data_IF_603278599552
#
_entry.id   IF_603278599552
#
_cell.length_a   1.000
_cell.length_b   1.000
_cell.length_c   1.000
_cell.angle_alpha   90.00
_cell.angle_beta   90.00
_cell.angle_gamma   90.00
#
_symmetry.space_group_name_H-M   'P 1'
#
loop_
_entity.id
_entity.type
_entity.pdbx_description
1 polymer ?
#
# COMPACT_ATOMS: atom_id res chain seq x y z
N UNK A 1 -50.62 28.60 35.50
CA UNK A 1 -50.93 28.53 37.10
C UNK A 1 -50.99 26.69 37.52
N UNK A 2 -49.93 26.31 37.71
CA UNK A 2 -49.89 25.28 39.60
C UNK A 2 -48.29 24.93 39.73
N UNK A 3 -48.14 25.31 40.90
CA UNK A 3 -47.31 24.71 41.28
C UNK A 3 -47.24 23.44 42.11
N UNK A 4 -46.32 22.64 42.27
CA UNK A 4 -46.50 21.53 43.34
C UNK A 4 -45.15 21.46 43.17
N UNK A 5 -44.82 21.53 44.60
CA UNK A 5 -43.20 21.21 45.05
C UNK A 5 -43.84 20.02 46.67
N UNK A 6 -43.53 18.73 45.86
CA UNK A 6 -43.51 18.03 47.52
C UNK A 6 -41.78 17.59 47.39
N UNK A 7 -41.54 17.19 48.57
CA UNK A 7 -40.09 17.27 49.34
C UNK A 7 -39.68 16.05 50.07
N UNK A 8 -38.94 15.30 49.90
CA UNK A 8 -38.27 14.38 50.58
C UNK A 8 -38.32 12.61 50.58
N UNK A 9 -37.47 11.83 50.11
CA UNK A 9 -36.70 11.18 51.29
C UNK A 9 -35.74 10.77 50.41
N UNK A 10 -34.30 10.11 50.93
CA UNK A 10 -32.52 9.73 50.80
C UNK A 10 -32.87 8.47 50.95
N UNK A 11 -32.57 7.59 49.78
CA UNK A 11 -32.08 6.54 50.30
C UNK A 11 -30.89 6.12 50.21
N UNK A 12 -29.60 6.21 50.81
CA UNK A 12 -27.87 5.52 50.44
C UNK A 12 -28.43 4.27 50.08
N UNK A 13 -28.15 3.99 48.83
CA UNK A 13 -27.57 2.39 48.69
C UNK A 13 -26.33 2.38 48.02
N UNK A 14 -25.30 1.85 49.38
CA UNK A 14 -24.25 1.93 48.67
C UNK A 14 -24.22 0.77 47.27
N UNK A 15 -22.66 0.71 46.38
CA UNK A 15 -22.22 -0.34 45.92
C UNK A 15 -22.66 -0.44 44.86
N UNK A 16 -21.59 -0.52 43.97
CA UNK A 16 -21.60 -1.47 42.44
C UNK A 16 -21.96 -0.10 41.34
N UNK A 17 -20.50 1.12 41.46
CA UNK A 17 -20.33 1.60 40.13
C UNK A 17 -19.00 0.06 39.60
N UNK A 18 -20.03 0.33 38.68
CA UNK A 18 -18.99 -1.13 37.00
C UNK A 18 -17.83 0.35 36.79
N UNK A 19 -17.12 0.69 37.33
CA UNK A 19 -16.37 1.77 36.54
C UNK A 19 -15.46 1.26 35.46
N UNK A 20 -16.49 1.94 34.12
CA UNK A 20 -15.61 1.50 32.37
C UNK A 20 -14.09 1.56 32.68
N UNK A 21 -13.36 0.59 32.68
CA UNK A 21 -12.35 0.71 32.84
C UNK A 21 -11.54 1.10 31.43
N UNK A 22 -11.34 2.29 31.57
CA UNK A 22 -10.71 3.18 31.10
C UNK A 22 -9.02 2.55 30.25
N UNK A 23 -8.80 2.25 29.67
CA UNK A 23 -7.68 1.30 28.97
C UNK A 23 -6.52 2.87 29.36
N UNK A 24 -6.39 3.19 30.04
CA UNK A 24 -5.25 4.03 30.57
C UNK A 24 -4.43 3.74 29.01
N UNK A 25 -3.76 4.21 28.30
CA UNK A 25 -2.77 4.00 27.04
C UNK A 25 -1.43 4.25 28.08
N UNK A 26 -0.99 3.32 29.10
CA UNK A 26 -0.04 2.88 29.86
C UNK A 26 0.29 1.83 28.70
N UNK A 27 1.00 2.71 27.72
CA UNK A 27 2.44 2.30 27.40
C UNK A 27 2.81 3.53 26.95
N UNK A 28 4.12 3.38 27.93
CA UNK A 28 5.31 4.52 27.57
C UNK A 28 6.47 3.92 28.39
N UNK A 29 7.16 3.66 27.54
CA UNK A 29 8.95 4.09 27.67
C UNK A 29 9.17 5.26 26.80
N UNK A 30 8.79 5.79 26.70
CA UNK A 30 9.16 7.30 25.96
C UNK A 30 10.62 7.41 27.17
N UNK A 31 11.65 7.20 26.21
CA UNK A 31 12.90 7.11 26.88
C UNK A 31 12.96 8.68 27.84
N UNK A 32 13.21 8.59 28.95
CA UNK A 32 13.57 9.70 29.85
C UNK A 32 14.69 10.61 29.58
N UNK A 33 15.38 9.87 28.24
CA UNK A 33 16.32 10.16 27.92
C UNK A 33 16.11 11.37 27.22
N UNK A 34 16.15 13.14 27.17
CA UNK A 34 16.39 14.19 25.88
C UNK A 34 17.36 13.25 24.71
N UNK A 35 16.31 13.07 23.72
CA UNK A 35 17.44 12.86 22.53
C UNK A 35 18.38 14.34 21.98
N UNK A 36 19.49 13.56 21.80
CA UNK A 36 20.65 14.68 21.34
C UNK A 36 20.38 15.62 20.65
N UNK A 37 20.77 17.04 21.03
CA UNK A 37 20.03 17.75 19.70
C UNK A 37 18.92 18.81 19.68
N UNK A 38 18.17 18.31 21.43
CA UNK A 38 16.62 18.94 21.22
C UNK A 38 17.02 19.90 22.85
N UNK A 39 16.34 20.43 22.47
CA UNK A 39 16.04 21.78 24.39
C UNK A 39 14.74 20.37 25.03
N UNK A 40 14.22 20.32 26.04
CA UNK A 40 13.30 19.88 26.64
C UNK A 40 12.39 20.27 25.99
N UNK A 41 11.58 21.57 26.10
CA UNK A 41 10.59 22.07 25.65
C UNK A 41 10.89 21.78 24.01
N UNK A 42 11.84 21.76 23.22
CA UNK A 42 11.42 21.25 22.11
C UNK A 42 11.13 19.73 22.02
N UNK A 43 11.56 19.08 22.67
CA UNK A 43 11.16 17.07 22.58
C UNK A 43 9.99 16.89 23.38
N UNK A 44 9.40 17.94 24.26
CA UNK A 44 8.10 17.92 24.15
C UNK A 44 6.81 18.52 23.54
N UNK A 45 7.01 19.60 22.41
CA UNK A 45 6.57 19.96 21.29
C UNK A 45 6.44 18.56 20.55
N UNK A 46 7.54 18.48 19.98
CA UNK A 46 8.13 17.06 18.99
C UNK A 46 7.25 15.97 20.03
N UNK A 47 7.25 15.59 20.97
CA UNK A 47 6.23 14.11 21.42
C UNK A 47 5.09 14.55 21.24
N UNK A 48 4.54 15.72 21.37
CA UNK A 48 2.95 16.33 20.76
C UNK A 48 2.41 15.93 19.81
N UNK A 49 3.33 16.16 19.18
CA UNK A 49 3.20 16.21 17.56
C UNK A 49 2.98 15.02 16.97
N UNK A 50 4.02 14.11 17.52
CA UNK A 50 4.21 12.66 17.35
C UNK A 50 3.03 11.95 17.82
N UNK A 51 2.75 12.21 19.12
CA UNK A 51 1.65 11.35 19.47
C UNK A 51 -0.08 11.34 18.65
N UNK A 52 -0.22 12.91 18.24
CA UNK A 52 -0.93 13.68 18.03
C UNK A 52 -1.20 12.87 16.61
N UNK A 53 0.01 12.92 15.52
CA UNK A 53 -0.17 11.76 14.46
C UNK A 53 -0.10 10.42 14.44
N UNK A 54 0.71 9.46 15.84
CA UNK A 54 0.32 8.29 15.61
C UNK A 54 -1.27 8.10 15.94
N UNK A 55 -1.79 8.90 16.60
CA UNK A 55 -3.55 8.92 16.99
C UNK A 55 -4.39 8.80 15.65
N UNK A 56 -3.91 9.45 14.54
CA UNK A 56 -4.19 9.23 13.02
C UNK A 56 -4.17 8.02 12.23
N UNK A 57 -3.14 7.08 12.75
CA UNK A 57 -2.84 6.24 11.74
C UNK A 57 -4.27 5.23 11.83
N UNK A 58 -4.59 4.99 11.05
CA UNK A 58 -5.87 3.91 10.47
C UNK A 58 -5.25 2.67 9.74
N UNK A 59 -5.39 1.67 10.70
CA UNK A 59 -4.45 0.10 9.94
C UNK A 59 -5.26 -0.17 8.50
N UNK A 60 -6.56 0.13 8.70
CA UNK A 60 -7.78 -0.27 7.59
C UNK A 60 -7.67 0.34 6.33
N UNK A 61 -7.38 1.80 6.64
CA UNK A 61 -7.03 2.68 5.64
C UNK A 61 -5.02 2.18 4.86
N UNK A 62 -5.06 2.25 5.72
CA UNK A 62 -3.39 1.29 5.30
C UNK A 62 -3.11 0.37 4.54
N UNK A 63 -3.92 -1.03 5.20
CA UNK A 63 -4.44 -1.95 4.35
C UNK A 63 -5.41 -2.02 3.37
N UNK A 64 -6.24 -1.04 2.86
CA UNK A 64 -6.49 -0.33 1.52
C UNK A 64 -6.09 0.09 0.75
N UNK A 65 -4.79 0.79 0.85
CA UNK A 65 -4.14 1.41 -0.25
C UNK A 65 -2.77 0.68 -0.40
N UNK A 66 -2.64 -0.53 0.51
CA UNK A 66 -1.61 -1.49 -0.01
C UNK A 66 -2.41 -2.31 -0.93
N UNK A 67 -3.52 -2.41 -0.43
CA UNK A 67 -4.30 -4.13 -1.50
C UNK A 67 -4.57 -3.08 -2.73
N UNK A 68 -4.73 -1.70 -3.10
CA UNK A 68 -4.96 -0.97 -4.10
C UNK A 68 -3.83 -1.07 -5.03
N UNK A 69 -2.43 -0.52 -4.47
CA UNK A 69 -1.51 -0.55 -4.85
C UNK A 69 -0.13 -1.79 -5.68
N UNK A 70 -1.02 -2.56 -4.86
CA UNK A 70 -0.09 -4.26 -5.23
C UNK A 70 -1.49 -4.89 -6.21
N UNK A 71 -2.40 -4.44 -6.54
CA UNK A 71 -3.62 -5.31 -7.14
C UNK A 71 -3.16 -5.80 -8.40
N UNK A 72 -2.29 -5.39 -9.17
CA UNK A 72 -1.59 -5.95 -10.57
C UNK A 72 -0.49 -4.93 -10.60
N UNK A 73 0.55 -6.18 -11.17
CA UNK A 73 1.80 -5.72 -11.63
C UNK A 73 2.26 -4.16 -12.36
N UNK A 74 3.15 -3.56 -11.65
CA UNK A 74 3.22 -1.94 -12.27
C UNK A 74 4.50 -1.63 -12.18
N UNK A 75 4.94 -2.27 -13.23
CA UNK A 75 6.64 -1.64 -13.90
C UNK A 75 6.37 0.17 -14.48
N UNK A 76 7.70 -0.12 -13.95
CA UNK A 76 7.71 1.72 -14.85
C UNK A 76 7.52 1.48 -16.27
N UNK A 77 6.68 2.25 -16.92
CA UNK A 77 6.88 2.56 -18.35
C UNK A 77 5.34 1.60 -18.86
N UNK A 78 4.38 0.97 -17.81
CA UNK A 78 3.76 0.19 -18.05
C UNK A 78 2.23 0.85 -17.72
N UNK A 79 1.30 0.61 -17.79
CA UNK A 79 -0.14 0.71 -17.95
C UNK A 79 -0.57 0.86 -16.34
N UNK A 80 -0.10 -0.26 -15.70
CA UNK A 80 -0.02 -0.85 -14.32
C UNK A 80 0.71 0.43 -13.52
N UNK A 81 1.77 0.80 -13.88
CA UNK A 81 2.69 2.17 -12.93
C UNK A 81 1.86 3.45 -13.67
N UNK A 82 1.18 3.80 -14.59
CA UNK A 82 0.21 4.74 -14.72
C UNK A 82 -1.29 4.72 -13.70
N UNK A 83 -1.52 3.59 -13.51
CA UNK A 83 -2.67 3.56 -12.53
C UNK A 83 -2.73 4.04 -11.37
N UNK A 84 -1.20 3.63 -10.83
CA UNK A 84 -0.87 3.45 -9.76
C UNK A 84 -0.51 5.14 -9.11
N UNK A 85 0.19 6.07 -10.25
CA UNK A 85 0.27 7.45 -10.58
C UNK A 85 -0.92 7.98 -10.26
N UNK A 86 -1.90 7.87 -10.76
CA UNK A 86 -2.93 8.45 -10.66
C UNK A 86 -3.71 8.12 -9.46
N UNK A 87 -3.66 6.83 -9.03
CA UNK A 87 -4.18 6.67 -7.54
C UNK A 87 -3.40 7.65 -6.25
N UNK A 88 -2.35 7.62 -6.41
CA UNK A 88 -1.48 8.72 -5.60
C UNK A 88 -2.02 9.67 -5.58
N UNK A 89 -1.74 10.49 -6.63
CA UNK A 89 -2.54 12.06 -7.25
C UNK A 89 -3.43 12.24 -6.80
N UNK A 90 -4.66 11.07 -6.68
CA UNK A 90 -6.06 11.48 -5.86
C UNK A 90 -6.03 11.47 -4.69
N UNK A 91 -5.00 10.25 -4.17
CA UNK A 91 -4.98 10.00 -2.33
C UNK A 91 -4.56 11.52 -2.04
N UNK A 92 -3.29 12.23 -2.30
CA UNK A 92 -2.93 13.49 -2.23
C UNK A 92 -3.84 14.54 -2.18
N UNK A 93 -4.19 14.81 -3.24
CA UNK A 93 -5.74 15.68 -3.67
C UNK A 93 -6.43 15.11 -2.12
N UNK A 94 -7.00 14.44 -1.91
CA UNK A 94 -7.83 14.26 -0.99
C UNK A 94 -7.24 14.50 0.26
N UNK A 95 -6.06 14.61 0.73
CA UNK A 95 -5.10 15.04 1.65
C UNK A 95 -4.95 16.80 1.86
N UNK A 96 -5.62 17.28 0.59
CA UNK A 96 -5.31 18.53 0.74
C UNK A 96 -3.69 19.07 -0.02
N UNK A 97 -3.32 18.63 -0.52
CA UNK A 97 -1.96 19.03 -1.35
C UNK A 97 -2.78 18.86 -2.96
N UNK A 98 -1.19 19.95 -3.85
CA UNK A 98 -1.73 20.34 -5.44
C UNK A 98 -0.84 19.78 -6.03
N UNK A 99 -1.45 17.98 -5.88
CA UNK A 99 0.00 17.08 -6.64
C UNK A 99 0.06 17.32 -8.04
N UNK A 100 1.35 17.45 -8.28
CA UNK A 100 1.77 17.72 -10.05
C UNK A 100 2.32 15.97 -10.52
N UNK A 101 2.13 15.28 -11.89
CA UNK A 101 2.68 14.68 -12.37
C UNK A 101 3.77 15.00 -13.35
N UNK A 102 5.43 15.08 -13.14
CA UNK A 102 6.26 15.02 -13.53
C UNK A 102 6.70 13.47 -14.78
N UNK A 103 6.69 14.36 -15.96
CA UNK A 103 6.83 12.57 -16.84
C UNK A 103 8.21 13.33 -17.38
N UNK A 104 9.06 12.20 -17.58
CA UNK A 104 10.55 11.89 -17.95
C UNK A 104 10.55 10.92 -19.22
N UNK A 105 11.15 10.71 -19.83
CA UNK A 105 11.88 9.95 -21.06
C UNK A 105 13.10 9.21 -20.69
N UNK A 106 12.74 8.37 -20.42
CA UNK A 106 14.24 7.34 -20.27
C UNK A 106 14.41 5.68 -20.55
N UNK A 107 15.32 5.44 -20.76
CA UNK A 107 15.69 4.22 -21.35
C UNK A 107 15.15 2.88 -20.47
N UNK A 108 14.37 2.47 -20.94
CA UNK A 108 14.09 1.44 -19.73
C UNK A 108 13.95 -0.02 -20.40
N UNK A 109 14.82 -1.05 -19.97
CA UNK A 109 14.96 -2.19 -20.37
C UNK A 109 14.07 -3.28 -20.44
N UNK A 110 13.49 -3.34 -21.34
CA UNK A 110 12.15 -4.64 -21.19
C UNK A 110 12.79 -6.04 -21.89
N UNK A 111 12.67 -6.96 -20.93
CA UNK A 111 13.27 -8.33 -21.68
C UNK A 111 12.75 -8.96 -22.79
N UNK A 112 13.54 -8.91 -24.68
CA UNK A 112 12.91 -9.70 -25.10
C UNK A 112 12.34 -11.20 -24.79
N UNK A 113 12.20 -11.67 -25.81
CA UNK A 113 11.98 -13.46 -26.15
C UNK A 113 12.91 -14.04 -25.28
N UNK A 114 13.06 -15.20 -24.81
CA UNK A 114 14.13 -16.03 -23.72
C UNK A 114 13.43 -17.28 -23.91
N UNK A 115 14.59 -17.97 -23.10
CA UNK A 115 14.07 -19.24 -23.54
C UNK A 115 15.70 -20.16 -22.25
N UNK A 116 15.01 -21.33 -20.97
CA UNK A 116 16.27 -21.56 -20.91
C UNK A 116 16.44 -23.50 -20.69
N UNK A 117 16.69 -24.00 -21.23
CA UNK A 117 17.04 -25.67 -21.34
C UNK A 117 18.19 -25.82 -21.49
N UNK A 118 18.16 -26.68 -20.46
CA UNK A 118 18.96 -28.16 -19.91
C UNK A 118 19.59 -28.83 -21.01
N UNK A 119 20.81 -28.79 -21.61
CA UNK A 119 21.10 -29.62 -22.47
C UNK A 119 21.75 -31.09 -22.10
N UNK A 120 22.41 -30.92 -21.07
CA UNK A 120 22.65 -32.73 -20.65
C UNK A 120 22.66 -32.64 -18.49
N UNK A 121 22.43 -33.94 -18.82
CA UNK A 121 22.64 -35.45 -19.40
C UNK A 121 21.15 -35.53 -19.93
N UNK A 122 20.52 -34.75 -19.47
CA UNK A 122 18.74 -34.51 -20.64
C UNK A 122 18.52 -33.43 -20.83
N UNK A 123 17.83 -33.51 -22.44
CA UNK A 123 17.23 -32.42 -23.01
C UNK A 123 15.94 -31.77 -22.57
N UNK A 124 15.87 -30.98 -21.67
CA UNK A 124 14.46 -30.43 -21.05
C UNK A 124 14.23 -29.02 -20.80
N UNK A 125 13.40 -28.39 -21.28
CA UNK A 125 13.13 -26.71 -21.50
C UNK A 125 12.36 -26.79 -19.53
N UNK A 126 13.46 -25.65 -19.46
CA UNK A 126 12.29 -24.57 -17.85
C UNK A 126 11.31 -23.87 -18.62
N UNK A 127 10.37 -23.59 -17.49
CA UNK A 127 9.57 -22.46 -17.46
C UNK A 127 10.29 -21.58 -16.51
N UNK A 128 9.76 -20.18 -17.04
CA UNK A 128 10.35 -19.42 -16.33
C UNK A 128 9.51 -18.09 -16.16
N UNK A 129 8.52 -18.76 -16.11
CA UNK A 129 6.82 -18.35 -15.21
C UNK A 129 7.17 -18.65 -14.00
N UNK A 130 6.78 -18.25 -12.48
CA UNK A 130 6.29 -18.68 -11.39
C UNK A 130 4.93 -19.96 -11.94
N UNK A 131 5.22 -20.74 -11.11
CA UNK A 131 3.80 -21.27 -11.29
C UNK A 131 2.39 -20.97 -10.10
N UNK A 132 1.44 -21.13 -10.47
CA UNK A 132 0.62 -21.07 -9.72
C UNK A 132 0.26 -21.57 -8.20
N UNK A 133 -0.27 -20.56 -7.61
CA UNK A 133 -0.33 -21.51 -6.02
C UNK A 133 -1.87 -20.93 -5.71
N UNK A 134 -2.41 -22.67 -5.69
CA UNK A 134 -3.96 -23.03 -5.43
C UNK A 134 -4.46 -21.89 -4.21
N UNK A 135 -5.49 -21.14 -4.27
CA UNK A 135 -5.79 -20.25 -3.15
C UNK A 135 -5.81 -19.12 -3.45
N UNK A 136 -4.47 -18.70 -4.19
CA UNK A 136 -3.68 -17.34 -4.63
C UNK A 136 -4.42 -16.48 -5.88
N UNK A 137 -5.10 -15.52 -5.48
CA UNK A 137 -5.90 -15.06 -6.81
C UNK A 137 -4.49 -14.38 -7.72
N UNK A 138 -3.61 -13.86 -6.78
CA UNK A 138 -2.31 -13.18 -7.25
C UNK A 138 -1.68 -13.98 -7.90
N UNK A 139 -1.73 -15.19 -7.88
CA UNK A 139 -0.63 -16.16 -8.56
C UNK A 139 -1.86 -16.59 -10.38
N UNK A 140 -2.92 -16.20 -10.38
CA UNK A 140 -3.11 -16.44 -11.61
C UNK A 140 -2.96 -16.47 -12.64
N UNK A 141 -2.32 -15.03 -12.60
CA UNK A 141 -2.02 -14.35 -14.03
C UNK A 141 -0.27 -13.87 -13.82
N UNK A 142 0.12 -15.01 -13.02
CA UNK A 142 1.93 -14.86 -13.30
C UNK A 142 2.27 -15.21 -14.59
N UNK A 143 1.50 -16.04 -15.22
CA UNK A 143 2.65 -15.97 -16.72
C UNK A 143 1.84 -14.89 -18.00
N UNK A 144 0.99 -14.13 -17.59
CA UNK A 144 0.68 -12.97 -17.99
C UNK A 144 1.98 -12.02 -17.71
N UNK A 145 2.45 -11.75 -16.64
CA UNK A 145 3.59 -10.96 -16.15
C UNK A 145 5.03 -11.40 -15.80
N UNK A 146 4.96 -11.60 -16.64
CA UNK A 146 6.50 -12.52 -17.03
C UNK A 146 7.70 -11.32 -15.95
N UNK A 147 8.30 -11.78 -15.95
CA UNK A 147 9.49 -10.91 -15.21
C UNK A 147 10.20 -10.85 -15.48
N UNK A 148 12.22 -10.74 -15.19
CA UNK A 148 13.21 -10.57 -16.03
C UNK A 148 13.65 -11.71 -16.78
N UNK A 149 12.64 -13.24 -16.76
CA UNK A 149 12.23 -14.18 -17.66
C UNK A 149 11.14 -14.71 -17.97
N UNK A 150 11.31 -15.17 -19.36
CA UNK A 150 10.09 -15.68 -20.01
C UNK A 150 9.50 -15.16 -21.17
N UNK A 151 9.44 -15.76 -22.41
CA UNK A 151 9.07 -16.11 -23.69
C UNK A 151 7.44 -16.11 -23.95
N UNK A 152 7.03 -15.10 -25.17
CA UNK A 152 6.11 -15.42 -26.40
C UNK A 152 5.85 -16.40 -26.54
N UNK A 153 5.26 -17.59 -26.66
CA UNK A 153 5.08 -18.68 -27.70
C UNK A 153 5.37 -17.92 -29.04
N UNK A 154 6.55 -18.66 -29.90
CA UNK A 154 6.55 -18.70 -31.26
C UNK A 154 5.12 -18.83 -31.72
N UNK A 155 4.86 -18.08 -32.86
CA UNK A 155 3.77 -18.85 -33.42
C UNK A 155 4.31 -19.26 -34.54
N UNK A 156 4.05 -20.56 -35.27
CA UNK A 156 3.88 -21.33 -36.19
C UNK A 156 4.14 -20.43 -37.43
N UNK A 157 3.86 -19.82 -38.03
CA UNK A 157 3.61 -18.07 -38.73
C UNK A 157 4.54 -17.32 -38.10
N UNK A 158 6.01 -16.91 -38.92
CA UNK A 158 6.63 -15.65 -38.51
C UNK A 158 6.56 -14.58 -37.66
N UNK A 159 7.30 -13.66 -37.15
CA UNK A 159 6.89 -12.46 -36.67
C UNK A 159 5.97 -11.51 -36.57
N UNK A 160 5.16 -11.35 -36.70
CA UNK A 160 3.91 -10.54 -36.35
C UNK A 160 4.93 -9.24 -35.76
N UNK A 161 5.64 -8.25 -36.10
CA UNK A 161 6.14 -6.94 -35.69
C UNK A 161 5.59 -6.18 -34.69
N UNK A 162 4.42 -6.85 -34.02
CA UNK A 162 3.36 -6.01 -33.55
C UNK A 162 3.03 -5.90 -31.64
N UNK A 163 3.88 -6.66 -31.31
CA UNK A 163 4.44 -5.94 -29.86
C UNK A 163 5.21 -4.48 -29.84
N UNK A 164 4.32 -4.06 -30.09
CA UNK A 164 5.22 -2.47 -30.07
C UNK A 164 4.61 -1.64 -29.35
N UNK A 165 5.56 -0.98 -28.70
CA UNK A 165 5.82 -0.23 -27.80
C UNK A 165 4.29 1.20 -28.11
N UNK A 166 3.45 1.20 -27.36
CA UNK A 166 2.26 2.11 -27.67
C UNK A 166 3.13 3.25 -28.28
N UNK A 167 2.46 3.91 -29.26
CA UNK A 167 2.44 4.76 -30.35
C UNK A 167 2.39 6.26 -29.45
N UNK A 168 3.41 7.24 -29.56
CA UNK A 168 3.59 9.14 -28.85
C UNK A 168 2.21 9.25 -28.42
N UNK A 169 0.93 8.77 -29.27
CA UNK A 169 -0.11 9.64 -29.11
C UNK A 169 -1.22 8.79 -27.56
N UNK A 170 -0.51 7.50 -27.76
CA UNK A 170 -1.45 6.82 -26.14
C UNK A 170 -0.82 7.49 -24.96
N UNK A 171 -0.13 8.16 -24.63
CA UNK A 171 0.44 9.30 -23.38
C UNK A 171 0.22 10.78 -23.83
N UNK A 172 -0.77 10.87 -24.44
CA UNK A 172 -0.75 12.31 -24.49
C UNK A 172 -2.46 12.50 -23.80
#
# INVERSE_FOLDING_TARGET
MQRIVLLALGLVAAGGAAVPLSRAATDRPMSDILPLGFTETAWDQESEIESQYASLLDPTRISRTHRELTREPHRAGTEGARRVVQYIRQEAGKAGFKPEIAEYQFYNSHPGPRSIELTAPIKKPLSLAEDRIPGDPFSERAADHLGLSDRAPWPSSGPSRNAACPSRDAWR
#
